data_IF_239129638881
#
_entry.id   IF_239129638881
#
_cell.length_a   1.000
_cell.length_b   1.000
_cell.length_c   1.000
_cell.angle_alpha   90.00
_cell.angle_beta   90.00
_cell.angle_gamma   90.00
#
_symmetry.space_group_name_H-M   'P 1'
#
loop_
_entity.id
_entity.type
_entity.pdbx_description
1 polymer ?
#
# COMPACT_ATOMS: atom_id res chain seq x y z
N UNK A 1 0.14 -17.13 -17.27
CA UNK A 1 0.49 -16.94 -15.95
C UNK A 1 -0.88 -15.90 -15.22
N UNK A 2 -0.86 -14.81 -15.96
CA UNK A 2 -2.06 -13.70 -15.32
C UNK A 2 -3.66 -14.39 -15.31
N UNK A 3 -3.86 -15.66 -16.23
CA UNK A 3 -5.20 -15.87 -16.33
C UNK A 3 -5.67 -17.01 -15.31
N UNK A 4 -4.19 -17.43 -14.77
CA UNK A 4 -4.58 -18.92 -13.38
C UNK A 4 -4.78 -17.61 -12.54
N UNK A 5 -4.07 -17.01 -12.51
CA UNK A 5 -4.45 -15.86 -10.81
C UNK A 5 -5.92 -15.42 -10.51
N UNK A 6 -6.72 -14.93 -11.90
CA UNK A 6 -7.64 -15.01 -11.67
C UNK A 6 -9.07 -15.68 -11.81
N UNK A 7 -8.91 -16.65 -12.55
CA UNK A 7 -9.93 -17.79 -12.58
C UNK A 7 -9.92 -18.20 -10.97
N UNK A 8 -8.81 -18.33 -10.12
CA UNK A 8 -8.54 -19.01 -8.97
C UNK A 8 -9.22 -18.10 -7.77
N UNK A 9 -9.51 -16.63 -8.03
CA UNK A 9 -9.96 -15.80 -7.10
C UNK A 9 -11.43 -16.03 -7.13
N UNK A 10 -12.12 -15.97 -8.94
CA UNK A 10 -13.23 -16.10 -8.92
C UNK A 10 -14.08 -17.46 -8.22
N UNK A 11 -12.67 -18.79 -8.74
CA UNK A 11 -13.60 -19.75 -8.11
C UNK A 11 -13.44 -20.07 -6.39
N UNK A 12 -12.35 -18.83 -6.28
CA UNK A 12 -12.26 -19.15 -4.79
C UNK A 12 -13.62 -18.55 -4.09
N UNK A 13 -14.01 -17.59 -4.32
CA UNK A 13 -15.17 -16.47 -3.90
C UNK A 13 -16.58 -17.59 -4.34
N UNK A 14 -16.51 -18.45 -5.55
CA UNK A 14 -17.85 -19.36 -6.00
C UNK A 14 -17.72 -20.01 -5.06
N UNK A 15 -16.71 -20.92 -4.33
CA UNK A 15 -16.59 -22.26 -3.46
C UNK A 15 -16.90 -21.66 -2.22
N UNK A 16 -16.45 -20.51 -1.33
CA UNK A 16 -17.13 -19.97 -0.34
C UNK A 16 -18.33 -19.86 -0.48
N UNK A 17 -19.10 -19.68 -1.10
CA UNK A 17 -20.53 -19.36 -1.37
C UNK A 17 -21.63 -20.31 -1.42
N UNK A 18 -20.81 -21.83 -2.59
CA UNK A 18 -21.82 -22.94 -2.47
C UNK A 18 -21.61 -23.52 -1.18
N UNK A 19 -20.72 -23.60 -0.57
CA UNK A 19 -20.28 -24.15 0.49
C UNK A 19 -20.61 -23.84 1.58
N UNK A 20 -21.01 -22.52 1.49
CA UNK A 20 -21.53 -21.50 2.58
C UNK A 20 -19.68 -21.79 4.07
N UNK A 21 -19.01 -21.99 3.61
CA UNK A 21 -17.47 -22.14 4.51
C UNK A 21 -16.47 -21.40 3.39
N UNK A 22 -15.64 -20.68 4.48
CA UNK A 22 -14.12 -20.85 4.11
C UNK A 22 -13.25 -21.47 4.75
N UNK A 23 -12.35 -21.71 3.34
CA UNK A 23 -11.33 -23.04 2.95
C UNK A 23 -11.68 -24.49 3.59
N UNK A 24 -12.45 -24.92 3.28
CA UNK A 24 -12.78 -26.22 3.64
C UNK A 24 -12.29 -27.18 2.54
N UNK A 25 -12.55 -26.34 1.41
CA UNK A 25 -12.09 -27.51 0.27
C UNK A 25 -11.10 -26.41 -0.73
N UNK A 26 -10.05 -27.16 -1.52
CA UNK A 26 -9.40 -26.26 -2.02
C UNK A 26 -9.98 -26.07 -3.53
N UNK A 27 -10.03 -24.43 -3.89
CA UNK A 27 -11.38 -24.46 -4.86
C UNK A 27 -10.59 -24.47 -6.29
N UNK A 28 -10.07 -25.08 -6.44
CA UNK A 28 -8.69 -25.45 -7.69
C UNK A 28 -9.24 -27.17 -8.11
N UNK A 29 -8.59 -28.42 -6.67
CA UNK A 29 -9.26 -29.84 -6.65
C UNK A 29 -10.22 -30.29 -6.49
N UNK A 30 -11.11 -29.38 -5.70
CA UNK A 30 -12.47 -30.08 -5.31
C UNK A 30 -12.09 -30.74 -4.14
N UNK A 31 -10.77 -30.70 -3.77
CA UNK A 31 -11.08 -31.71 -2.39
C UNK A 31 -10.27 -31.35 -1.07
N UNK A 32 -10.72 -31.46 0.05
CA UNK A 32 -10.53 -31.62 1.43
C UNK A 32 -9.05 -30.80 1.36
N UNK A 33 -8.45 -30.05 2.02
CA UNK A 33 -7.15 -29.92 2.63
C UNK A 33 -6.38 -30.88 3.30
N UNK A 34 -5.88 -31.85 3.17
CA UNK A 34 -5.18 -33.00 3.82
C UNK A 34 -4.53 -32.48 5.20
N UNK A 35 -3.45 -31.15 4.92
CA UNK A 35 -3.33 -31.11 6.14
C UNK A 35 -3.63 -30.11 7.15
N UNK A 36 -5.12 -29.82 6.70
CA UNK A 36 -5.35 -28.53 7.44
C UNK A 36 -4.92 -26.82 6.91
N UNK A 37 -6.04 -26.11 7.13
CA UNK A 37 -5.78 -24.57 6.49
C UNK A 37 -4.07 -24.24 6.86
N UNK A 38 -3.44 -23.69 6.35
CA UNK A 38 -2.09 -23.04 6.39
C UNK A 38 -2.46 -22.00 7.01
N UNK A 39 -1.33 -21.44 7.80
CA UNK A 39 -1.40 -19.90 8.51
C UNK A 39 -2.18 -18.93 7.56
N UNK A 40 -1.08 -19.15 6.19
CA UNK A 40 -1.18 -17.60 5.56
C UNK A 40 -2.60 -18.01 5.05
N UNK A 41 -3.59 -19.39 5.04
CA UNK A 41 -4.65 -19.27 4.62
C UNK A 41 -5.92 -18.48 5.30
N UNK A 42 -5.25 -18.53 6.51
CA UNK A 42 -5.86 -17.71 7.76
C UNK A 42 -6.20 -16.75 8.26
N UNK A 43 -4.86 -15.73 7.50
CA UNK A 43 -4.92 -14.35 7.60
C UNK A 43 -5.14 -14.02 6.38
N UNK A 44 -5.13 -14.40 4.99
CA UNK A 44 -5.32 -13.71 3.75
C UNK A 44 -7.32 -13.33 3.73
N UNK A 45 -7.48 -12.15 4.02
CA UNK A 45 -9.00 -11.99 4.38
C UNK A 45 -9.21 -11.45 3.47
N UNK A 46 -8.83 -11.26 1.97
CA UNK A 46 -9.12 -10.45 0.94
C UNK A 46 -10.34 -11.21 -0.08
N UNK A 47 -9.93 -12.66 -0.13
CA UNK A 47 -11.06 -13.51 -1.23
C UNK A 47 -12.10 -13.62 -0.10
N UNK A 48 -11.99 -13.75 1.09
CA UNK A 48 -13.38 -13.62 2.11
C UNK A 48 -14.03 -12.35 2.07
N UNK A 49 -13.55 -11.23 2.43
CA UNK A 49 -14.14 -9.94 1.94
C UNK A 49 -14.85 -9.99 0.70
N UNK A 50 -14.59 -10.76 -0.75
CA UNK A 50 -15.25 -10.61 -1.78
C UNK A 50 -16.26 -11.67 -2.26
N UNK A 51 -16.11 -12.76 -1.43
CA UNK A 51 -17.42 -13.25 -1.08
C UNK A 51 -18.13 -12.82 -0.01
N UNK A 52 -17.76 -12.07 0.90
CA UNK A 52 -18.58 -11.52 1.81
C UNK A 52 -19.48 -10.13 1.06
N UNK A 53 -18.69 -9.46 0.52
CA UNK A 53 -19.22 -8.20 -0.52
C UNK A 53 -20.52 -9.25 -1.49
N UNK A 54 -20.16 -9.91 -2.22
CA UNK A 54 -20.86 -10.93 -3.15
C UNK A 54 -22.41 -11.14 -2.67
N UNK A 55 -22.14 -11.90 -1.28
CA UNK A 55 -22.80 -12.00 -0.34
C UNK A 55 -24.50 -10.98 0.00
N UNK A 56 -23.59 -10.24 0.41
CA UNK A 56 -23.89 -8.98 0.76
C UNK A 56 -24.62 -8.10 -0.05
N UNK A 57 -24.33 -7.53 -1.29
CA UNK A 57 -24.89 -7.23 -2.07
C UNK A 57 -25.42 -7.64 -3.49
N UNK A 58 -25.68 -9.14 -2.99
CA UNK A 58 -26.37 -9.89 -4.00
C UNK A 58 -25.77 -9.87 -5.29
N UNK A 59 -24.60 -9.68 -5.41
CA UNK A 59 -23.84 -9.40 -6.94
C UNK A 59 -23.07 -10.50 -7.07
N UNK A 60 -23.10 -10.93 -8.84
CA UNK A 60 -21.91 -12.39 -8.96
C UNK A 60 -20.60 -11.69 -8.85
N UNK A 61 -19.97 -12.66 -7.88
CA UNK A 61 -18.54 -13.07 -7.30
C UNK A 61 -18.02 -12.18 -8.42
N UNK A 62 -18.04 -12.78 -9.67
CA UNK A 62 -17.26 -11.66 -11.19
C UNK A 62 -17.36 -10.56 -10.94
N UNK A 63 -18.70 -10.02 -10.83
CA UNK A 63 -19.10 -8.27 -11.08
C UNK A 63 -18.22 -7.89 -9.70
N UNK A 64 -18.26 -8.42 -8.60
CA UNK A 64 -17.89 -7.87 -7.31
C UNK A 64 -16.26 -7.79 -7.77
N UNK A 65 -15.44 -8.48 -7.78
CA UNK A 65 -13.73 -8.92 -8.38
C UNK A 65 -13.66 -8.09 -9.68
N UNK A 66 -14.30 -7.91 -10.87
CA UNK A 66 -13.90 -7.11 -11.74
C UNK A 66 -14.22 -5.39 -12.12
N UNK A 67 -15.71 -5.57 -11.05
CA UNK A 67 -16.35 -3.79 -11.85
C UNK A 67 -16.05 -3.36 -9.85
N UNK A 68 -16.83 -3.65 -8.85
CA UNK A 68 -16.90 -3.17 -8.06
C UNK A 68 -15.46 -2.87 -7.06
N UNK A 69 -14.78 -3.88 -6.89
CA UNK A 69 -13.49 -4.05 -6.17
C UNK A 69 -12.31 -2.73 -6.94
N UNK A 70 -12.22 -3.16 -8.05
CA UNK A 70 -11.63 -2.08 -9.23
C UNK A 70 -12.16 -0.57 -8.83
N UNK A 71 -13.30 -0.10 -8.78
CA UNK A 71 -13.81 0.82 -8.69
C UNK A 71 -13.60 1.49 -6.78
N UNK A 72 -13.63 0.52 -6.32
CA UNK A 72 -13.48 0.98 -4.70
C UNK A 72 -11.64 1.28 -4.34
N UNK A 73 -10.60 0.32 -5.16
CA UNK A 73 -9.91 0.78 -4.92
C UNK A 73 -9.07 1.52 -5.77
N UNK A 74 -9.85 2.48 -7.13
CA UNK A 74 -9.54 4.01 -7.52
C UNK A 74 -10.07 4.88 -6.80
N UNK A 75 -10.73 4.91 -5.92
CA UNK A 75 -11.35 5.91 -5.60
C UNK A 75 -10.28 5.99 -3.88
N UNK A 76 -9.86 4.89 -3.06
CA UNK A 76 -9.10 5.20 -2.67
C UNK A 76 -7.84 5.22 -2.06
N UNK A 77 -7.42 4.91 -4.06
CA UNK A 77 -6.10 5.40 -4.43
C UNK A 77 -5.81 6.67 -4.71
N UNK A 78 -6.86 7.44 -4.98
CA UNK A 78 -7.28 8.46 -5.08
C UNK A 78 -7.41 9.60 -3.70
N UNK A 79 -8.30 8.72 -2.69
CA UNK A 79 -8.27 9.67 -1.16
C UNK A 79 -6.55 9.28 -0.45
N UNK A 80 -5.83 8.16 -0.84
CA UNK A 80 -4.37 7.89 -0.40
C UNK A 80 -3.55 8.89 -0.96
N UNK A 81 -3.37 9.40 -2.14
CA UNK A 81 -2.47 10.27 -2.86
C UNK A 81 -2.99 11.61 -2.62
N UNK A 82 -4.55 12.15 -2.45
CA UNK A 82 -4.89 13.19 -1.88
C UNK A 82 -4.41 13.36 -0.48
N UNK A 83 -4.11 12.50 0.12
CA UNK A 83 -3.67 12.70 1.48
C UNK A 83 -2.01 13.17 1.65
N UNK A 84 -1.63 12.54 0.55
CA UNK A 84 0.19 12.57 0.36
C UNK A 84 0.12 13.88 -0.50
N UNK A 85 -0.70 13.89 -1.38
CA UNK A 85 -0.33 15.41 -1.41
C UNK A 85 -0.06 16.43 -0.83
N UNK A 86 -1.22 16.49 0.08
CA UNK A 86 -1.19 17.47 1.33
C UNK A 86 0.06 17.31 2.38
N UNK A 87 0.85 16.53 2.58
CA UNK A 87 1.99 16.48 3.39
C UNK A 87 2.83 16.75 2.70
N UNK A 88 2.78 16.65 1.12
CA UNK A 88 4.29 17.09 0.74
C UNK A 88 3.86 18.50 -0.07
N UNK A 89 2.55 19.24 -0.18
CA UNK A 89 2.36 20.36 -0.51
C UNK A 89 1.60 20.71 0.43
N UNK A 90 1.87 21.34 1.71
CA UNK A 90 0.97 21.95 2.58
C UNK A 90 0.17 23.30 2.67
N UNK A 91 0.56 24.35 2.02
CA UNK A 91 0.25 25.80 2.08
C UNK A 91 -0.02 25.77 0.12
N UNK A 92 0.42 25.08 -0.66
CA UNK A 92 0.20 25.31 -1.87
C UNK A 92 -0.61 24.02 -2.67
N UNK A 93 -1.89 24.94 -2.76
CA UNK A 93 -2.87 23.88 -3.35
C UNK A 93 -2.92 23.83 -4.70
N UNK A 94 -1.99 24.78 -5.67
CA UNK A 94 -2.41 24.62 -6.91
C UNK A 94 -1.36 23.26 -7.14
N UNK A 95 -0.02 23.25 -6.44
CA UNK A 95 1.11 22.26 -6.34
C UNK A 95 0.36 20.66 -6.62
N UNK A 96 -0.68 20.60 -5.10
CA UNK A 96 -1.44 20.00 -4.82
C UNK A 96 -2.35 19.33 -6.24
N UNK A 97 -3.44 20.14 -6.51
CA UNK A 97 -4.30 19.69 -7.68
C UNK A 97 -3.10 19.18 -8.70
N UNK A 98 -2.01 19.95 -9.41
CA UNK A 98 -1.45 19.51 -10.40
C UNK A 98 -0.78 18.16 -9.96
N UNK A 99 -0.71 17.70 -9.00
CA UNK A 99 0.27 16.47 -8.67
C UNK A 99 -1.07 15.00 -8.53
N UNK A 100 -2.42 16.11 -7.92
CA UNK A 100 -3.33 14.42 -8.21
C UNK A 100 -4.13 14.72 -9.61
N UNK A 101 -3.70 15.40 -10.91
CA UNK A 101 -4.25 15.88 -12.05
C UNK A 101 -3.09 14.45 -12.90
N UNK A 102 -2.07 14.49 -12.39
CA UNK A 102 -0.43 14.17 -13.08
C UNK A 102 -0.92 12.50 -12.18
N UNK A 103 -1.10 12.70 -11.20
CA UNK A 103 -1.59 10.78 -10.64
C UNK A 103 -2.90 9.91 -11.62
N UNK A 104 -3.93 10.46 -11.57
CA UNK A 104 -4.83 10.50 -12.43
C UNK A 104 -4.53 10.07 -14.07
N UNK A 105 -3.83 11.30 -14.35
CA UNK A 105 -3.32 11.01 -15.90
C UNK A 105 -2.57 9.08 -15.66
N UNK A 106 -1.94 9.29 -14.64
CA UNK A 106 -1.07 8.05 -14.54
C UNK A 106 -1.57 6.79 -14.76
N UNK A 107 -2.96 6.90 -13.53
CA UNK A 107 -3.74 5.53 -13.49
C UNK A 107 -4.16 5.39 -14.46
N UNK A 108 -4.90 6.14 -15.75
CA UNK A 108 -5.27 6.47 -16.85
C UNK A 108 -4.55 5.38 -17.56
N UNK A 109 -2.85 6.20 -17.59
CA UNK A 109 -2.08 5.29 -18.90
C UNK A 109 -1.59 3.67 -18.14
N UNK A 110 -1.62 3.36 -16.93
CA UNK A 110 -1.03 2.51 -16.06
C UNK A 110 -0.86 1.34 -16.86
N UNK A 111 -2.53 0.93 -17.62
CA UNK A 111 -2.87 -0.24 -18.05
C UNK A 111 -1.66 -0.45 -19.53
N UNK A 112 -1.06 0.41 -19.76
CA UNK A 112 -0.13 0.15 -21.09
C UNK A 112 1.68 -0.30 -20.36
N UNK A 113 1.24 0.16 -19.32
CA UNK A 113 2.99 0.44 -18.61
C UNK A 113 3.01 -1.56 -17.52
N UNK A 114 3.48 -2.44 -18.42
CA UNK A 114 3.64 -3.43 -18.09
C UNK A 114 4.96 -3.33 -16.90
N UNK A 115 4.43 -4.39 -15.70
CA UNK A 115 5.47 -4.28 -14.47
C UNK A 115 5.22 -3.68 -13.46
N UNK A 116 4.22 -2.20 -14.05
CA UNK A 116 4.31 -1.35 -12.69
C UNK A 116 2.79 -1.64 -12.00
N UNK A 117 2.85 -2.38 -11.14
CA UNK A 117 1.38 -2.73 -10.58
C UNK A 117 0.57 -1.54 -9.77
N UNK A 118 1.36 -0.44 -9.64
CA UNK A 118 0.31 0.98 -8.68
C UNK A 118 -0.03 1.66 -9.44
N UNK A 119 -0.01 1.33 -10.88
CA UNK A 119 -1.04 2.19 -11.84
C UNK A 119 -1.74 1.59 -12.44
N UNK A 120 -1.72 0.44 -12.72
CA UNK A 120 -2.96 -0.78 -13.19
C UNK A 120 -4.23 -1.21 -12.31
N UNK A 121 -4.49 -0.35 -11.99
CA UNK A 121 -5.66 -0.06 -10.97
C UNK A 121 -7.06 -0.02 -11.80
N UNK A 122 -6.99 -0.22 -12.68
CA UNK A 122 -8.63 -0.39 -13.62
C UNK A 122 -8.51 -1.74 -13.91
N UNK A 123 -7.31 -2.06 -14.43
CA UNK A 123 -7.42 -3.88 -14.79
C UNK A 123 -6.93 -5.19 -13.69
N UNK A 124 -6.04 -4.30 -12.49
CA UNK A 124 -5.48 -4.99 -11.78
C UNK A 124 -5.77 -4.55 -10.08
N UNK A 125 -7.00 -3.90 -9.78
CA UNK A 125 -7.56 -3.25 -8.78
C UNK A 125 -7.88 -4.05 -8.05
N UNK A 126 -8.41 -5.35 -8.30
CA UNK A 126 -8.24 -6.67 -7.16
C UNK A 126 -7.33 -7.19 -6.82
N UNK A 127 -6.26 -7.03 -7.25
CA UNK A 127 -5.29 -7.24 -6.86
C UNK A 127 -4.60 -6.98 -5.44
N UNK A 128 -4.18 -8.06 -4.56
CA UNK A 128 -3.74 -7.38 -2.72
C UNK A 128 -2.35 -6.27 -3.70
N UNK A 129 -1.40 -6.70 -4.22
CA UNK A 129 0.23 -6.02 -4.72
C UNK A 129 -0.74 -4.57 -5.78
N UNK A 130 -1.53 -4.77 -6.70
CA UNK A 130 -1.80 -3.57 -6.92
C UNK A 130 -2.51 -2.66 -5.76
N UNK A 131 -3.14 -3.03 -4.58
CA UNK A 131 -3.72 -2.35 -3.53
C UNK A 131 -2.98 -1.84 -2.42
N UNK A 132 -2.16 -2.87 -2.08
CA UNK A 132 -0.66 -2.20 -1.71
C UNK A 132 0.00 -1.03 -2.41
N UNK A 133 -0.05 -1.35 -3.45
CA UNK A 133 1.01 -0.29 -3.95
C UNK A 133 0.33 1.22 -4.04
N UNK A 134 -0.94 0.98 -4.98
CA UNK A 134 -1.95 2.30 -5.77
C UNK A 134 -2.74 2.46 -3.83
N UNK A 135 -2.90 2.12 -2.73
CA UNK A 135 -2.97 2.75 -1.79
C UNK A 135 -2.65 3.04 -0.44
N UNK A 136 -2.28 1.49 -0.47
CA UNK A 136 -1.02 1.26 1.72
C UNK A 136 0.30 1.97 1.34
N UNK A 137 0.53 1.82 0.05
CA UNK A 137 2.34 2.80 0.50
C UNK A 137 2.08 4.21 0.04
N UNK A 138 1.10 5.29 -1.02
CA UNK A 138 1.22 6.43 -0.57
C UNK A 138 0.61 6.87 0.91
N UNK A 139 -0.98 6.53 1.08
CA UNK A 139 -0.90 6.40 2.76
C UNK A 139 -0.01 6.64 3.57
N UNK A 140 0.79 5.34 3.61
CA UNK A 140 2.08 5.05 4.59
C UNK A 140 2.77 6.20 4.51
N UNK A 141 3.29 6.88 3.08
CA UNK A 141 4.05 7.82 3.20
C UNK A 141 3.12 9.33 3.68
N UNK A 142 2.17 9.52 4.11
CA UNK A 142 1.60 10.72 3.88
C UNK A 142 1.97 10.74 5.60
N UNK A 143 1.16 9.36 6.45
CA UNK A 143 1.23 8.90 7.82
C UNK A 143 2.71 9.02 8.26
N UNK A 144 3.83 8.90 7.28
CA UNK A 144 5.04 8.96 8.28
C UNK A 144 5.44 9.87 7.95
N UNK A 145 4.99 11.24 6.94
CA UNK A 145 5.31 12.52 6.90
C UNK A 145 4.68 13.46 7.85
N UNK A 146 3.35 13.20 8.53
CA UNK A 146 2.75 13.48 9.17
C UNK A 146 2.84 13.09 10.80
N UNK A 147 3.52 12.13 10.86
CA UNK A 147 4.48 11.84 12.32
C UNK A 147 2.68 10.75 12.54
N UNK A 148 1.99 10.37 11.95
CA UNK A 148 0.76 9.19 12.47
C UNK A 148 1.12 8.31 12.52
N UNK A 149 1.80 7.70 13.92
CA UNK A 149 2.04 6.39 14.06
C UNK A 149 1.26 5.13 13.58
N UNK A 150 -0.34 5.74 14.49
CA UNK A 150 -1.27 5.13 14.38
C UNK A 150 -2.06 4.38 13.00
N UNK A 151 -1.22 5.59 11.73
CA UNK A 151 -1.74 5.27 10.89
C UNK A 151 -1.01 4.30 9.85
N UNK A 152 0.71 4.32 10.47
CA UNK A 152 1.05 3.49 10.13
C UNK A 152 1.21 2.29 10.41
N UNK A 153 0.98 1.69 11.84
CA UNK A 153 0.62 0.70 12.44
C UNK A 153 -0.58 -0.05 11.72
N UNK A 154 -1.58 0.48 11.28
CA UNK A 154 -3.03 0.12 10.61
C UNK A 154 -2.74 0.01 9.10
N UNK A 155 -1.78 0.21 8.41
CA UNK A 155 -1.30 -0.02 7.30
C UNK A 155 -0.60 -1.32 7.09
N UNK A 156 0.68 -1.39 8.75
CA UNK A 156 0.86 -2.69 8.34
C UNK A 156 0.31 -3.97 8.58
N UNK A 157 -0.81 -3.55 9.39
CA UNK A 157 -1.93 -4.83 9.51
C UNK A 157 -2.42 -5.07 8.53
N UNK A 158 -2.93 -3.75 8.03
CA UNK A 158 -3.96 -4.12 6.50
C UNK A 158 -3.03 -4.65 5.54
N UNK A 159 -2.01 -4.47 4.89
CA UNK A 159 -0.98 -4.90 4.34
C UNK A 159 -0.98 -6.81 4.29
N UNK A 160 -0.75 -7.03 5.92
CA UNK A 160 -0.51 -8.35 6.54
C UNK A 160 -1.71 -9.08 6.16
N UNK A 161 -3.16 -8.52 6.48
CA UNK A 161 -4.17 -8.87 5.40
C UNK A 161 -4.49 -9.27 3.92
N UNK A 162 -4.00 -8.22 3.29
CA UNK A 162 -4.13 -8.03 1.60
C UNK A 162 -3.30 -9.17 0.93
N UNK A 163 -2.23 -8.92 1.59
CA UNK A 163 -1.00 -9.35 0.90
C UNK A 163 -0.04 -10.53 1.42
N UNK A 164 -0.45 -11.68 1.84
CA UNK A 164 0.45 -12.35 2.45
C UNK A 164 1.76 -13.29 1.71
N UNK A 165 2.91 -12.53 1.46
CA UNK A 165 3.97 -13.29 1.02
C UNK A 165 5.16 -12.82 1.88
N UNK A 166 6.52 -13.92 1.76
CA UNK A 166 7.33 -13.42 2.89
C UNK A 166 8.13 -12.21 2.90
N UNK A 167 7.43 -10.88 1.42
CA UNK A 167 7.82 -10.12 1.49
C UNK A 167 6.44 -8.90 1.35
N UNK A 168 5.39 -9.49 1.90
CA UNK A 168 4.38 -8.87 1.82
C UNK A 168 4.07 -7.73 3.23
N UNK A 169 4.04 -8.77 4.07
CA UNK A 169 3.94 -7.92 5.36
C UNK A 169 5.42 -7.17 6.04
N UNK A 170 6.23 -7.19 5.00
CA UNK A 170 7.36 -6.63 4.75
C UNK A 170 7.70 -5.60 4.44
N UNK A 171 6.92 -4.97 2.97
CA UNK A 171 6.98 -3.61 2.13
C UNK A 171 6.51 -2.35 3.21
N UNK A 172 5.51 -2.14 3.88
CA UNK A 172 5.11 -1.53 4.53
C UNK A 172 6.27 -1.11 6.04
N UNK A 173 6.43 -2.30 5.98
CA UNK A 173 7.41 -2.01 7.62
C UNK A 173 9.02 -1.65 7.26
N UNK A 174 9.65 -2.39 6.11
CA UNK A 174 10.95 -2.04 5.29
C UNK A 174 10.95 -0.48 5.09
N UNK A 175 9.76 0.45 4.32
CA UNK A 175 9.38 1.58 4.03
C UNK A 175 9.79 2.24 5.42
N UNK A 176 8.75 1.92 6.72
CA UNK A 176 9.04 2.79 7.96
C UNK A 176 10.27 2.55 8.80
N UNK A 177 11.19 1.51 8.57
CA UNK A 177 12.50 1.28 9.23
C UNK A 177 12.98 2.26 8.22
N UNK A 178 13.01 1.90 7.21
CA UNK A 178 13.78 2.81 6.03
C UNK A 178 13.58 4.35 6.36
N UNK A 179 12.63 4.86 6.45
CA UNK A 179 12.22 6.21 6.69
C UNK A 179 13.21 6.52 8.18
N UNK A 180 12.83 6.20 9.04
CA UNK A 180 13.52 6.20 10.51
C UNK A 180 14.76 5.93 10.65
N UNK A 181 15.64 5.39 9.84
CA UNK A 181 16.75 5.10 9.54
C UNK A 181 17.35 6.43 9.05
N UNK A 182 16.62 6.98 7.94
CA UNK A 182 16.83 8.16 6.93
C UNK A 182 16.61 9.42 7.85
N UNK A 183 15.51 9.46 8.15
CA UNK A 183 15.54 10.63 9.68
C UNK A 183 16.84 10.63 10.83
N UNK A 184 17.08 9.70 11.44
CA UNK A 184 17.90 9.51 12.08
C UNK A 184 19.64 10.25 11.57
N UNK A 185 19.71 9.60 10.11
CA UNK A 185 21.18 9.93 9.65
C UNK A 185 20.81 11.39 9.40
N UNK A 186 20.09 12.00 8.85
CA UNK A 186 20.02 13.53 8.89
C UNK A 186 19.72 13.76 9.78
N UNK A 187 19.26 13.94 11.05
CA UNK A 187 19.68 14.69 12.45
C UNK A 187 20.84 14.79 12.37
N UNK A 188 21.51 13.51 12.34
CA UNK A 188 23.14 13.29 12.83
C UNK A 188 24.16 14.22 12.15
N UNK A 189 23.55 14.47 10.51
CA UNK A 189 24.14 15.05 9.61
C UNK A 189 24.66 16.53 10.24
N UNK A 190 23.10 17.22 10.43
CA UNK A 190 22.43 18.34 10.50
C UNK A 190 23.25 18.75 12.29
N UNK A 191 23.46 17.83 12.48
CA UNK A 191 23.76 18.02 14.33
C UNK A 191 25.27 18.32 14.16
N UNK A 192 26.00 17.55 13.11
CA UNK A 192 27.68 17.34 13.10
C UNK A 192 27.55 18.73 12.08
N UNK A 193 27.32 19.28 11.42
CA UNK A 193 27.60 20.33 10.59
C UNK A 193 27.08 21.57 11.46
N UNK A 194 25.92 21.56 12.13
CA UNK A 194 26.22 22.86 13.39
C UNK A 194 27.32 22.80 14.39
N UNK A 195 27.87 21.26 14.67
CA UNK A 195 28.96 21.66 15.48
C UNK A 195 29.76 22.52 14.87
N UNK A 196 30.51 22.00 13.37
CA UNK A 196 31.23 22.28 12.73
C UNK A 196 31.70 23.70 12.52
N UNK A 197 30.28 24.45 12.10
CA UNK A 197 30.06 26.06 12.14
C UNK A 197 29.93 26.68 13.17
N UNK A 198 29.82 26.10 14.22
CA UNK A 198 30.30 26.69 15.70
C UNK A 198 31.80 26.84 16.14
N UNK A 199 32.58 25.66 15.78
CA UNK A 199 34.21 25.25 15.80
C UNK A 199 34.66 26.88 14.69
N UNK A 200 34.31 27.00 13.62
CA UNK A 200 34.69 27.44 12.55
C UNK A 200 34.51 29.17 12.77
N UNK A 201 33.01 29.63 13.48
CA UNK A 201 32.87 30.73 14.25
C UNK A 201 33.74 31.41 15.18
N UNK A 202 34.13 30.26 16.69
CA UNK A 202 34.74 30.40 17.56
C UNK A 202 36.57 30.50 17.23
N UNK A 203 36.77 29.65 15.79
CA UNK A 203 38.28 30.59 15.00
C UNK A 203 38.48 31.78 14.86
N UNK A 204 37.39 31.87 14.25
CA UNK A 204 37.76 33.08 13.96
C UNK A 204 37.95 34.59 14.44
N UNK A 205 36.36 34.60 15.21
CA UNK A 205 36.79 35.18 16.81
C UNK A 205 38.11 35.21 18.02
N UNK A 206 38.77 34.66 17.65
CA UNK A 206 40.07 34.40 18.33
C UNK A 206 41.30 34.90 17.70
N UNK A 207 41.23 34.75 16.66
CA UNK A 207 42.45 35.82 15.02
C UNK A 207 42.07 36.97 15.01
N UNK A 208 40.67 37.89 15.12
CA UNK A 208 40.24 39.17 15.11
C UNK A 208 40.98 39.30 16.90
N UNK A 209 41.06 38.91 17.80
CA UNK A 209 41.34 39.35 19.43
C UNK A 209 42.82 39.31 19.08
N UNK A 210 43.67 39.01 18.59
CA UNK A 210 45.29 39.08 18.55
C UNK A 210 46.22 39.76 17.28
N UNK A 211 45.18 40.62 16.95
CA UNK A 211 45.61 41.73 16.24
C UNK A 211 45.52 43.23 16.72
#
# INVERSE_FOLDING_TARGET
QRQMCIRDRVETVNTFLRENAVYTVNPLTGTAYSMGMSLRLKILCLPTLYGALSRFTGMAPVDVVYRLIPCITLLLSYVAYGSLGKALFPENSVKRRTFLLIVGILFSTGAYMPGVDGFDVFYGGFRGVTIRAAVLLPYLLSCLMDRKYTGVILCILAEACIVWTLYGAGVCLLVTVAWLILGALVSQFRKRWEKRKMTDAHGRSGEEATE
#
